data_IF_735946790732
#
_entry.id   IF_735946790732
#
_cell.length_a   1.000
_cell.length_b   1.000
_cell.length_c   1.000
_cell.angle_alpha   90.00
_cell.angle_beta   90.00
_cell.angle_gamma   90.00
#
_symmetry.space_group_name_H-M   'P 1'
#
loop_
_entity.id
_entity.type
_entity.pdbx_description
1 polymer ?
#
# COMPACT_ATOMS: atom_id res chain seq x y z
N UNK A 1 -4.89 23.82 -6.31
CA UNK A 1 -5.71 23.10 -7.49
C UNK A 1 -5.45 22.16 -7.69
N UNK A 2 -6.59 20.86 -8.05
CA UNK A 2 -6.90 19.96 -8.40
C UNK A 2 -5.45 18.96 -9.14
N UNK A 3 -4.79 19.54 -10.24
CA UNK A 3 -3.61 18.94 -10.74
C UNK A 3 -2.41 18.45 -9.55
N UNK A 4 -2.28 19.42 -8.28
CA UNK A 4 -1.25 19.27 -7.33
C UNK A 4 -1.24 18.00 -6.34
N UNK A 5 -2.91 18.39 -6.61
CA UNK A 5 -3.77 16.89 -5.62
C UNK A 5 -3.05 15.56 -6.33
N UNK A 6 -2.77 15.45 -7.71
CA UNK A 6 -2.59 14.24 -8.71
C UNK A 6 -0.92 13.50 -7.95
N UNK A 7 -0.36 14.52 -8.11
CA UNK A 7 1.13 14.61 -7.76
C UNK A 7 1.51 13.62 -6.04
N UNK A 8 1.14 14.43 -5.23
CA UNK A 8 0.82 14.54 -4.08
C UNK A 8 0.00 12.94 -3.85
N UNK A 9 -0.66 12.47 -4.49
CA UNK A 9 -1.55 11.28 -4.08
C UNK A 9 -0.58 10.52 -4.63
N UNK A 10 0.46 10.38 -5.40
CA UNK A 10 1.59 9.30 -5.82
C UNK A 10 2.20 8.54 -4.95
N UNK A 11 2.76 10.19 -3.87
CA UNK A 11 4.00 9.82 -3.22
C UNK A 11 3.05 9.15 -2.18
N UNK A 12 2.09 9.84 -1.45
CA UNK A 12 1.07 9.01 -0.70
C UNK A 12 1.11 7.76 -0.45
N UNK A 13 0.78 7.13 -1.56
CA UNK A 13 0.48 5.74 -2.33
C UNK A 13 1.63 5.03 -2.15
N UNK A 14 2.52 5.41 -2.96
CA UNK A 14 3.75 5.00 -3.26
C UNK A 14 4.51 4.22 -1.37
N UNK A 15 4.42 5.66 -0.32
CA UNK A 15 4.95 6.20 0.99
C UNK A 15 3.77 4.39 1.98
N UNK A 16 2.49 4.76 1.30
CA UNK A 16 1.23 3.88 1.88
C UNK A 16 1.67 2.22 1.71
N UNK A 17 1.76 1.97 0.37
CA UNK A 17 1.89 0.79 0.18
C UNK A 17 3.40 0.23 0.17
N UNK A 18 4.21 0.86 0.45
CA UNK A 18 5.90 0.37 1.14
C UNK A 18 5.59 0.25 2.54
N UNK A 19 5.17 0.74 3.54
CA UNK A 19 4.76 0.62 4.76
C UNK A 19 3.48 -0.51 5.43
N UNK A 20 2.56 -0.41 4.44
CA UNK A 20 1.79 -1.68 4.59
C UNK A 20 2.25 -2.71 4.19
N UNK A 21 3.46 -2.89 2.98
CA UNK A 21 3.84 -4.06 2.32
C UNK A 21 4.94 -4.98 4.30
N UNK A 22 5.80 -3.60 4.11
CA UNK A 22 6.82 -4.05 5.58
C UNK A 22 6.02 -4.49 6.63
N UNK A 23 4.51 -3.93 7.02
CA UNK A 23 3.76 -4.67 8.02
C UNK A 23 3.57 -6.26 7.96
N UNK A 24 3.23 -6.37 6.49
CA UNK A 24 2.33 -7.38 6.13
C UNK A 24 3.69 -8.65 6.40
N UNK A 25 4.64 -7.87 5.88
CA UNK A 25 6.35 -9.04 5.92
C UNK A 25 6.27 -9.45 7.57
N UNK A 26 6.07 -8.40 8.48
CA UNK A 26 6.70 -8.73 10.05
C UNK A 26 5.33 -9.92 10.35
N UNK A 27 4.13 -9.79 10.02
CA UNK A 27 2.54 -10.16 10.67
C UNK A 27 3.23 -11.78 9.67
N UNK A 28 3.06 -11.49 8.59
CA UNK A 28 3.15 -13.46 7.91
C UNK A 28 4.37 -14.04 7.33
N UNK A 29 5.39 -13.16 7.72
CA UNK A 29 7.12 -13.78 7.18
C UNK A 29 6.95 -14.50 6.30
N UNK A 30 7.62 -15.36 6.51
CA UNK A 30 7.86 -16.53 4.99
C UNK A 30 6.48 -16.63 4.49
N UNK A 31 5.69 -16.29 4.13
CA UNK A 31 4.21 -16.85 3.54
C UNK A 31 3.74 -15.65 2.95
N UNK A 32 4.61 -14.35 3.10
CA UNK A 32 4.23 -13.56 2.02
C UNK A 32 5.40 -13.20 0.82
N UNK A 33 4.88 -13.35 -0.37
CA UNK A 33 5.84 -13.08 -1.06
C UNK A 33 6.61 -12.41 -1.30
N UNK A 34 8.08 -11.85 -1.87
CA UNK A 34 8.42 -10.89 -2.30
C UNK A 34 7.60 -9.89 -3.60
N UNK A 35 7.77 -8.82 -3.17
CA UNK A 35 7.46 -7.66 -4.40
C UNK A 35 8.36 -7.00 -4.24
N UNK A 36 9.31 -7.13 -5.49
CA UNK A 36 10.56 -6.38 -5.81
C UNK A 36 9.54 -4.63 -5.80
N UNK A 37 8.70 -4.81 -6.45
CA UNK A 37 8.49 -3.27 -7.12
C UNK A 37 8.33 -2.31 -6.01
N UNK A 38 7.75 -3.32 -4.47
CA UNK A 38 7.59 -2.07 -3.32
C UNK A 38 8.56 -2.06 -2.55
N UNK A 39 9.55 -3.57 -2.73
CA UNK A 39 10.61 -2.94 -1.62
C UNK A 39 11.78 -1.54 -2.29
N UNK A 40 11.56 -1.64 -3.50
CA UNK A 40 12.68 -0.64 -4.60
C UNK A 40 11.69 0.43 -4.26
N UNK A 41 10.87 0.71 -3.53
CA UNK A 41 10.23 2.33 -3.80
C UNK A 41 11.18 3.29 -2.55
N UNK A 42 12.08 4.03 -3.49
CA UNK A 42 12.06 5.05 -2.39
C UNK A 42 11.59 6.21 -1.80
N UNK A 43 11.38 6.36 -0.23
CA UNK A 43 10.88 6.66 0.31
C UNK A 43 11.71 8.29 0.62
N UNK A 44 10.70 9.08 0.28
CA UNK A 44 11.40 10.79 1.21
C UNK A 44 10.81 10.92 1.98
N UNK A 45 11.66 10.80 3.23
CA UNK A 45 11.33 10.76 4.90
C UNK A 45 10.91 12.06 5.00
N UNK A 46 10.92 13.20 4.81
CA UNK A 46 11.13 14.53 4.82
C UNK A 46 9.99 15.20 4.52
N UNK A 47 8.97 14.34 3.17
CA UNK A 47 8.07 14.96 2.94
C UNK A 47 6.84 14.84 3.49
N UNK A 48 5.88 15.55 3.79
CA UNK A 48 4.58 15.45 4.06
C UNK A 48 3.64 14.65 3.57
N UNK A 49 3.68 14.13 2.40
CA UNK A 49 2.77 13.09 1.33
C UNK A 49 3.38 11.56 2.38
N UNK A 50 4.77 11.36 2.49
CA UNK A 50 5.37 10.67 3.04
C UNK A 50 4.71 10.43 4.78
N UNK A 51 4.91 11.28 5.08
CA UNK A 51 4.15 10.94 6.45
C UNK A 51 2.76 10.78 6.73
N UNK A 52 2.00 11.53 5.47
CA UNK A 52 0.81 11.09 5.27
C UNK A 52 0.44 9.18 5.14
N UNK A 53 1.16 8.66 3.71
CA UNK A 53 1.27 7.87 3.50
C UNK A 53 1.76 6.77 4.97
N UNK A 54 2.62 6.52 5.45
CA UNK A 54 2.90 6.14 6.72
C UNK A 54 1.73 6.16 7.99
N UNK A 55 1.24 7.53 8.22
CA UNK A 55 0.07 7.87 9.22
C UNK A 55 -1.05 6.59 8.84
N UNK A 56 -1.18 6.53 7.42
CA UNK A 56 -2.48 6.14 6.29
C UNK A 56 -2.48 4.44 6.30
N UNK A 57 -1.14 3.56 6.57
CA UNK A 57 -0.78 2.56 6.58
C UNK A 57 -1.17 2.06 8.27
N UNK A 58 -0.63 2.54 9.12
CA UNK A 58 -1.02 2.66 10.38
C UNK A 58 -2.44 2.40 10.86
N UNK A 59 -3.04 3.61 10.91
CA UNK A 59 -4.42 3.76 10.97
C UNK A 59 -5.58 2.81 10.05
N UNK A 60 -4.89 2.43 8.78
CA UNK A 60 -5.59 1.94 7.93
C UNK A 60 -6.10 0.33 8.12
N UNK A 61 -4.75 -0.14 8.91
CA UNK A 61 -4.74 -1.78 9.60
C UNK A 61 -5.66 -2.14 10.15
N UNK A 62 -6.34 -1.28 10.70
CA UNK A 62 -7.89 -2.16 11.36
C UNK A 62 -9.14 -1.95 10.81
N UNK A 63 -9.27 -0.92 9.97
CA UNK A 63 -10.31 -0.83 8.79
C UNK A 63 -9.88 -1.92 7.64
N UNK A 64 -9.07 -1.75 7.02
CA UNK A 64 -8.47 -3.26 6.04
C UNK A 64 -8.62 -4.45 6.64
N UNK A 65 -8.35 -4.94 7.76
CA UNK A 65 -8.83 -6.06 7.97
C UNK A 65 -10.23 -6.26 8.12
N UNK A 66 -10.95 -5.53 8.34
CA UNK A 66 -12.32 -6.24 8.25
C UNK A 66 -12.63 -6.35 7.00
N UNK A 67 -12.30 -5.79 5.93
CA UNK A 67 -12.84 -6.05 4.08
C UNK A 67 -11.77 -6.60 3.56
N UNK A 68 -10.48 -7.09 4.69
CA UNK A 68 -9.11 -8.24 3.52
C UNK A 68 -10.06 -9.28 2.74
N UNK A 69 -11.18 -10.20 3.52
CA UNK A 69 -11.20 -10.96 3.28
C UNK A 69 -11.86 -11.45 2.04
N UNK A 70 -13.25 -9.51 2.18
CA UNK A 70 -13.91 -9.42 0.75
C UNK A 70 -12.85 -9.19 -0.40
N UNK A 71 -11.90 -8.04 -0.20
CA UNK A 71 -11.40 -8.16 -1.39
C UNK A 71 -10.08 -8.75 -1.82
N UNK A 72 -10.23 -9.86 -0.78
CA UNK A 72 -9.17 -11.25 -1.53
C UNK A 72 -10.50 -12.26 -2.66
N UNK A 73 -11.48 -12.26 -1.90
CA UNK A 73 -12.11 -12.89 -2.79
C UNK A 73 -12.77 -12.58 -4.19
N UNK A 74 -13.06 -11.21 -3.90
CA UNK A 74 -13.37 -10.36 -5.12
C UNK A 74 -11.80 -10.17 -6.15
N UNK A 75 -10.39 -10.42 -5.63
CA UNK A 75 -9.61 -10.67 -6.19
C UNK A 75 -9.14 -11.83 -7.02
N UNK A 76 -9.58 -13.17 -6.35
CA UNK A 76 -9.55 -14.22 -6.80
C UNK A 76 -10.49 -14.53 -7.99
N UNK A 77 -11.68 -14.00 -7.60
CA UNK A 77 -12.59 -14.06 -8.89
C UNK A 77 -12.65 -13.58 -9.87
N UNK A 78 -12.21 -12.01 -9.80
CA UNK A 78 -11.42 -11.17 -11.09
C UNK A 78 -10.42 -11.63 -11.81
N UNK A 79 -9.24 -12.17 -11.13
CA UNK A 79 -7.74 -12.94 -11.75
C UNK A 79 -7.16 -11.84 -12.34
N UNK A 80 -7.02 -10.59 -11.90
CA UNK A 80 -6.75 -9.55 -12.52
C UNK A 80 -5.34 -9.65 -13.15
N UNK A 81 -4.92 -8.82 -14.03
CA UNK A 81 -3.52 -9.36 -15.04
C UNK A 81 -3.45 -8.21 -15.59
N UNK A 82 -2.49 -7.38 -16.60
CA UNK A 82 -1.68 -6.35 -16.95
C UNK A 82 -3.19 -5.49 -17.39
N UNK A 83 -3.90 -6.51 -18.44
CA UNK A 83 -4.56 -5.73 -19.45
C UNK A 83 -5.59 -5.57 -18.54
N UNK A 84 -6.34 -6.28 -17.45
CA UNK A 84 -8.15 -6.64 -16.85
C UNK A 84 -7.79 -6.20 -15.41
#
# INVERSE_FOLDING_TARGET
>A
AEGRVAEEAEEVFRSYAFYRYQQERAERGAELLPDPEIEQIQQDLDSTSSEVGHRLAIIGDDICRRYEAEFRTMLESLQPTRDN
#
